data_IF_414272215895
#
_entry.id   IF_414272215895
#
_cell.length_a   1.000
_cell.length_b   1.000
_cell.length_c   1.000
_cell.angle_alpha   90.00
_cell.angle_beta   90.00
_cell.angle_gamma   90.00
#
_symmetry.space_group_name_H-M   'P 1'
#
loop_
_entity.id
_entity.type
_entity.pdbx_description
1 polymer ?
#
# COMPACT_ATOMS: atom_id res chain seq x y z
N UNK A 1 2.02 8.94 5.41
CA UNK A 1 0.73 9.31 6.53
C UNK A 1 0.45 8.72 7.51
N UNK A 2 0.45 9.07 8.47
CA UNK A 2 0.37 8.34 9.71
C UNK A 2 -0.67 8.67 10.68
N UNK A 3 -1.23 8.26 11.67
CA UNK A 3 -2.05 8.66 12.57
C UNK A 3 -1.29 9.24 13.79
N UNK A 4 0.45 8.43 13.63
CA UNK A 4 1.11 9.09 15.36
C UNK A 4 2.09 9.72 14.67
N UNK A 5 2.11 11.33 14.73
CA UNK A 5 3.12 12.25 14.74
C UNK A 5 4.52 11.57 15.22
N UNK A 6 4.28 11.52 17.04
CA UNK A 6 5.13 11.32 17.51
C UNK A 6 6.83 9.92 17.11
N UNK A 7 5.91 8.90 16.67
CA UNK A 7 6.21 8.05 16.06
C UNK A 7 7.57 8.83 14.75
N UNK A 8 6.72 9.10 13.97
CA UNK A 8 7.42 10.13 12.80
C UNK A 8 8.95 10.80 13.43
N UNK A 9 7.96 11.36 14.53
CA UNK A 9 9.55 12.55 14.88
C UNK A 9 10.41 11.94 15.56
N UNK A 10 10.40 10.48 16.57
CA UNK A 10 11.56 10.35 16.62
C UNK A 10 12.45 9.48 15.62
N UNK A 11 12.04 9.24 14.46
CA UNK A 11 13.10 8.72 13.35
C UNK A 11 13.51 10.22 12.73
N UNK A 12 12.95 11.39 12.36
CA UNK A 12 13.18 12.77 11.82
C UNK A 12 14.49 12.75 11.79
N UNK A 13 15.19 13.10 13.19
CA UNK A 13 16.96 13.66 12.96
C UNK A 13 17.83 13.08 12.24
N UNK A 14 17.25 11.32 11.89
CA UNK A 14 17.81 10.72 10.92
C UNK A 14 17.69 10.85 9.49
N UNK A 15 16.50 11.40 8.92
CA UNK A 15 16.00 11.50 8.11
C UNK A 15 16.74 13.00 7.74
N UNK A 16 16.64 13.85 8.88
CA UNK A 16 17.46 15.43 8.26
C UNK A 16 18.66 14.94 8.32
N UNK A 17 19.27 14.34 8.87
CA UNK A 17 20.70 13.64 8.61
C UNK A 17 20.96 13.17 7.37
N UNK A 18 20.07 12.55 7.22
CA UNK A 18 20.66 12.06 5.84
C UNK A 18 20.30 12.75 4.33
N UNK A 19 19.64 13.78 4.46
CA UNK A 19 19.10 15.01 3.80
C UNK A 19 18.60 15.03 2.92
N UNK A 20 17.50 14.18 3.47
CA UNK A 20 16.52 13.76 2.32
C UNK A 20 14.93 14.50 2.89
N UNK A 21 15.13 14.70 4.34
CA UNK A 21 13.62 15.34 4.82
C UNK A 21 12.97 15.95 3.95
N UNK A 22 13.92 16.94 3.27
CA UNK A 22 13.08 18.35 2.33
C UNK A 22 12.18 17.23 1.02
N UNK A 23 12.11 16.27 0.98
CA UNK A 23 11.03 15.31 -0.23
C UNK A 23 10.04 15.03 1.08
N UNK A 24 9.48 14.92 2.32
CA UNK A 24 8.82 14.09 2.75
C UNK A 24 7.69 15.55 3.22
N UNK A 25 6.15 14.98 2.87
CA UNK A 25 5.48 16.11 3.36
C UNK A 25 4.57 14.95 4.15
N UNK A 26 4.67 15.25 5.40
CA UNK A 26 4.28 13.99 6.53
C UNK A 26 2.49 15.05 6.75
N UNK A 27 1.77 13.79 6.67
CA UNK A 27 0.23 14.33 7.11
C UNK A 27 0.05 13.17 8.29
N UNK A 28 -0.39 14.22 9.51
CA UNK A 28 -0.83 13.46 11.05
C UNK A 28 -2.13 13.36 10.43
N UNK A 29 -2.67 11.99 10.21
CA UNK A 29 -4.54 11.39 10.01
C UNK A 29 -4.52 10.34 9.81
N UNK A 30 -5.43 9.88 9.45
CA UNK A 30 -6.39 8.85 9.15
C UNK A 30 -5.89 8.92 7.60
N UNK A 31 -5.55 7.62 6.65
CA UNK A 31 -5.29 7.65 5.51
C UNK A 31 -6.43 8.20 4.63
N UNK A 32 -7.20 7.35 5.20
CA UNK A 32 -8.85 7.43 4.40
C UNK A 32 -9.46 8.93 4.05
N UNK A 33 -9.40 9.39 4.88
CA UNK A 33 -9.82 10.95 4.56
C UNK A 33 -9.09 12.01 3.10
N UNK A 34 -7.65 11.91 3.64
CA UNK A 34 -6.80 11.72 2.80
C UNK A 34 -6.94 11.74 1.14
N UNK A 35 -7.21 10.52 1.57
CA UNK A 35 -7.15 9.54 0.32
C UNK A 35 -8.50 10.11 -0.65
N UNK A 36 -9.94 10.64 -0.18
CA UNK A 36 -10.59 11.22 -0.50
C UNK A 36 -10.39 12.33 -0.53
N UNK A 37 -9.86 13.04 -0.17
CA UNK A 37 -9.54 14.69 -0.75
C UNK A 37 -8.63 14.45 -1.58
N UNK A 38 -7.92 14.13 -2.16
CA UNK A 38 -6.70 13.71 -2.86
C UNK A 38 -7.56 13.40 -4.68
N UNK A 39 -8.58 12.15 -4.05
CA UNK A 39 -9.30 12.13 -5.51
C UNK A 39 -10.59 13.39 -5.68
N UNK A 40 -10.09 14.25 -5.33
CA UNK A 40 -11.73 15.15 -5.63
C UNK A 40 -10.83 16.36 -6.27
N UNK A 41 -9.46 16.25 -6.64
CA UNK A 41 -8.89 17.39 -7.63
C UNK A 41 -8.34 16.47 -8.74
N UNK A 42 -8.71 16.34 -10.18
CA UNK A 42 -8.60 15.14 -11.19
C UNK A 42 -7.18 15.97 -11.52
N UNK A 43 -6.75 16.37 -10.99
CA UNK A 43 -4.90 16.48 -10.86
C UNK A 43 -4.17 15.19 -10.36
N UNK A 44 -4.37 14.88 -9.30
CA UNK A 44 -3.70 13.77 -8.80
C UNK A 44 -4.23 12.36 -9.17
N UNK A 45 -5.12 12.54 -9.99
CA UNK A 45 -5.81 11.09 -10.86
C UNK A 45 -4.61 10.57 -11.93
N UNK A 46 -3.87 9.56 -11.49
CA UNK A 46 -2.35 9.13 -11.94
C UNK A 46 -1.48 9.55 -11.81
N UNK A 47 -1.35 10.63 -10.56
CA UNK A 47 0.13 11.39 -10.68
C UNK A 47 0.96 10.84 -9.88
N UNK A 48 0.83 9.51 -9.02
CA UNK A 48 2.00 8.81 -7.91
C UNK A 48 2.43 7.82 -8.75
N UNK A 49 4.06 7.79 -8.95
CA UNK A 49 4.89 6.96 -9.89
C UNK A 49 4.25 5.25 -8.61
N UNK A 50 4.77 5.76 -7.73
CA UNK A 50 5.25 4.54 -6.23
C UNK A 50 4.28 4.46 -5.11
N UNK A 51 3.45 3.80 -4.72
CA UNK A 51 2.74 4.21 -3.86
C UNK A 51 3.11 2.43 -2.73
N UNK A 52 3.45 3.10 -1.28
CA UNK A 52 3.72 1.81 -0.31
C UNK A 52 2.54 1.85 0.90
N UNK A 53 1.93 0.56 1.30
CA UNK A 53 0.90 0.55 2.53
C UNK A 53 1.34 -0.38 3.21
N UNK A 54 1.76 0.48 3.82
CA UNK A 54 2.04 -0.56 5.47
C UNK A 54 1.48 0.25 6.68
N UNK A 55 -0.12 0.03 6.78
CA UNK A 55 -1.48 0.70 7.81
C UNK A 55 -1.72 -0.53 8.25
N UNK A 56 -2.97 -0.43 8.99
CA UNK A 56 -4.32 -1.25 9.30
C UNK A 56 -4.98 -1.95 8.33
N UNK A 57 -4.49 -3.58 8.46
CA UNK A 57 -4.93 -4.43 7.23
C UNK A 57 -6.65 -4.43 6.72
N UNK A 58 -7.32 -4.06 7.64
CA UNK A 58 -8.48 -3.95 7.24
C UNK A 58 -9.14 -2.97 6.50
N UNK A 59 -8.07 -1.86 6.02
CA UNK A 59 -8.47 -0.93 4.97
C UNK A 59 -7.83 -1.13 4.03
N UNK A 60 -6.70 -2.22 3.27
CA UNK A 60 -6.19 -2.41 2.41
C UNK A 60 -6.88 -2.31 1.11
N UNK A 61 -8.40 -3.26 1.18
CA UNK A 61 -9.35 -2.99 -0.30
C UNK A 61 -9.52 -1.55 0.24
N UNK A 62 -9.97 -1.05 1.02
CA UNK A 62 -10.32 0.08 1.04
C UNK A 62 -9.66 1.57 0.22
N UNK A 63 -8.78 0.81 0.61
CA UNK A 63 -7.10 1.95 -0.26
C UNK A 63 -7.11 1.47 -1.43
N UNK A 64 -7.05 0.02 -1.73
CA UNK A 64 -6.55 -0.09 -3.07
C UNK A 64 -7.72 0.72 -4.33
N UNK A 65 -9.24 0.42 -3.91
CA UNK A 65 -10.17 1.40 -4.00
C UNK A 65 -9.54 2.50 -4.52
N UNK A 66 -9.26 3.51 -3.94
CA UNK A 66 -8.38 4.97 -4.11
C UNK A 66 -7.18 4.84 -4.52
N UNK A 67 -6.14 4.01 -4.26
CA UNK A 67 -4.66 4.26 -4.47
C UNK A 67 -5.06 4.06 -6.08
N UNK A 68 -5.68 2.58 -6.35
CA UNK A 68 -5.56 2.72 -8.31
C UNK A 68 -5.84 3.79 -8.88
N UNK A 69 -6.58 4.58 -8.47
CA UNK A 69 -6.91 5.94 -9.12
C UNK A 69 -6.24 7.21 -9.44
N UNK A 70 -5.30 7.35 -8.18
CA UNK A 70 -3.92 7.67 -7.75
C UNK A 70 -2.38 7.58 -8.23
N UNK A 71 -2.56 6.08 -9.21
CA UNK A 71 -0.91 5.63 -9.42
C UNK A 71 -1.31 5.89 -10.95
N UNK A 72 -0.19 5.86 -11.33
CA UNK A 72 -0.04 6.39 -12.84
C UNK A 72 -0.49 5.00 -13.66
N UNK A 73 -1.06 5.12 -15.04
CA UNK A 73 -1.78 4.19 -15.94
C UNK A 73 -0.28 3.41 -16.72
N UNK A 74 0.05 2.14 -17.13
CA UNK A 74 0.93 2.42 -17.78
C UNK A 74 -0.05 2.23 -19.39
N UNK A 75 0.73 3.85 -20.28
CA UNK A 75 0.28 4.16 -21.33
C UNK A 75 1.54 3.54 -22.42
N UNK A 76 1.49 1.86 -22.81
CA UNK A 76 1.99 1.20 -23.67
C UNK A 76 2.01 2.11 -24.86
N UNK A 77 1.51 3.13 -25.20
CA UNK A 77 1.05 3.14 -27.11
C UNK A 77 1.77 4.59 -27.24
N UNK A 78 2.50 5.57 -26.31
CA UNK A 78 3.06 6.61 -27.09
C UNK A 78 4.41 6.87 -26.46
N UNK A 79 5.40 6.58 -27.60
CA UNK A 79 6.84 6.99 -27.80
C UNK A 79 8.01 7.34 -26.31
N UNK A 80 7.30 7.24 -25.18
CA UNK A 80 8.26 7.43 -24.11
C UNK A 80 7.69 6.37 -23.47
N UNK A 81 8.25 5.38 -22.99
CA UNK A 81 7.57 4.00 -21.83
C UNK A 81 7.33 4.44 -20.54
N UNK A 82 6.80 4.96 -20.42
CA UNK A 82 6.34 5.28 -18.60
C UNK A 82 5.48 3.78 -18.09
N UNK A 83 6.94 3.46 -17.44
CA UNK A 83 6.19 2.56 -16.62
C UNK A 83 5.25 2.33 -16.01
N UNK A 84 3.91 1.97 -15.84
CA UNK A 84 2.76 2.32 -15.09
C UNK A 84 3.14 2.16 -13.53
N UNK A 85 2.44 2.88 -12.55
CA UNK A 85 2.73 3.34 -11.61
C UNK A 85 2.76 1.54 -10.45
N UNK A 86 3.37 1.83 -9.61
CA UNK A 86 3.47 0.49 -8.61
C UNK A 86 2.76 0.82 -7.06
N UNK A 87 1.78 0.15 -6.82
CA UNK A 87 1.45 -0.20 -5.55
C UNK A 87 2.01 -1.46 -4.72
N UNK A 88 3.01 -1.10 -3.31
CA UNK A 88 3.71 -2.38 -2.92
C UNK A 88 2.16 -2.28 -1.64
N UNK A 89 1.73 -4.01 -1.20
CA UNK A 89 1.30 -4.00 -0.16
C UNK A 89 1.91 -4.64 0.97
N UNK A 90 2.18 -4.07 2.40
CA UNK A 90 3.14 -4.79 2.92
C UNK A 90 2.70 -5.97 3.69
N UNK A 91 3.49 -7.21 4.24
CA UNK A 91 2.60 -8.07 5.21
C UNK A 91 1.47 -9.13 4.73
N UNK A 92 1.62 -9.12 3.30
CA UNK A 92 0.95 -9.90 2.85
C UNK A 92 0.76 -11.42 2.59
N UNK A 93 2.07 -12.18 3.99
CA UNK A 93 1.85 -13.52 4.53
C UNK A 93 1.68 -13.47 5.82
N UNK A 94 1.30 -12.44 6.18
CA UNK A 94 0.88 -12.21 7.87
C UNK A 94 1.55 -13.60 8.96
N UNK A 95 3.12 -13.24 9.12
CA UNK A 95 3.64 -14.19 9.89
C UNK A 95 3.48 -15.72 9.49
N UNK A 96 2.96 -15.68 8.08
CA UNK A 96 2.73 -17.03 7.46
C UNK A 96 1.29 -17.62 8.46
N UNK A 97 0.58 -16.76 8.59
CA UNK A 97 -0.72 -17.26 9.38
C UNK A 97 -1.81 -17.60 8.22
N UNK A 98 -1.31 -16.79 7.46
CA UNK A 98 -2.45 -17.18 5.72
C UNK A 98 -2.39 -18.57 5.94
N UNK A 99 -1.64 -19.41 5.92
CA UNK A 99 -1.47 -21.26 5.70
C UNK A 99 -1.76 -21.77 6.95
N UNK A 100 -1.90 -21.12 8.16
CA UNK A 100 -1.71 -21.65 9.65
C UNK A 100 -3.42 -22.50 9.16
N UNK A 101 -3.80 -23.45 10.40
CA UNK A 101 -4.94 -24.25 10.36
C UNK A 101 -5.67 -23.48 11.72
N UNK A 102 -6.42 -23.83 11.18
CA UNK A 102 -7.94 -22.94 11.86
C UNK A 102 -8.10 -22.89 13.59
N UNK A 103 -7.41 -23.77 14.18
CA UNK A 103 -7.19 -24.47 15.82
C UNK A 103 -5.72 -23.73 15.91
N UNK A 104 -4.92 -23.07 15.23
CA UNK A 104 -3.38 -22.84 15.49
C UNK A 104 -3.46 -22.08 16.56
N UNK A 105 -2.84 -21.79 17.31
CA UNK A 105 -2.34 -21.03 18.61
C UNK A 105 -2.30 -19.72 17.93
N UNK A 106 -2.92 -18.86 17.73
CA UNK A 106 -1.82 -17.21 17.26
C UNK A 106 -2.59 -16.20 18.05
N UNK A 107 -1.27 -15.61 18.24
CA UNK A 107 -1.73 -14.05 18.92
C UNK A 107 -3.11 -13.36 18.40
N UNK A 108 -3.97 -13.03 18.96
CA UNK A 108 -5.12 -12.30 18.96
C UNK A 108 -4.89 -11.50 17.99
N UNK A 109 -3.96 -10.26 17.69
CA UNK A 109 -4.09 -9.54 16.78
C UNK A 109 -3.46 -10.21 15.23
N UNK A 110 -2.84 -11.33 15.45
CA UNK A 110 -2.43 -11.91 13.88
C UNK A 110 -3.87 -12.60 13.34
N UNK A 111 -4.40 -13.23 14.76
CA UNK A 111 -6.11 -13.72 14.13
C UNK A 111 -6.94 -13.16 13.64
N UNK A 112 -7.01 -11.88 14.11
CA UNK A 112 -8.07 -10.47 14.06
C UNK A 112 -7.69 -10.01 12.33
N UNK A 113 -6.24 -9.79 11.78
CA UNK A 113 -5.93 -9.35 10.94
C UNK A 113 -5.60 -10.25 9.71
N UNK A 114 -5.95 -11.40 9.85
CA UNK A 114 -5.70 -12.68 9.22
C UNK A 114 -6.29 -12.91 8.21
N UNK A 115 -7.76 -12.59 8.40
CA UNK A 115 -8.68 -13.12 7.49
C UNK A 115 -9.15 -11.89 6.67
N UNK A 116 -8.86 -10.75 6.99
CA UNK A 116 -8.47 -9.15 5.97
C UNK A 116 -7.12 -9.82 4.58
N UNK A 117 -5.93 -9.77 5.73
CA UNK A 117 -5.22 -10.22 4.58
C UNK A 117 -5.62 -11.06 3.56
N UNK A 118 -6.20 -12.29 3.74
CA UNK A 118 -6.67 -13.09 3.47
C UNK A 118 -7.51 -12.80 2.23
N UNK A 119 -8.37 -12.08 2.94
CA UNK A 119 -9.45 -11.13 1.28
C UNK A 119 -8.51 -9.92 0.52
N UNK A 120 -7.84 -10.09 0.84
CA UNK A 120 -6.88 -9.02 0.07
C UNK A 120 -5.98 -9.63 -1.26
N UNK A 121 -5.66 -10.64 -0.55
CA UNK A 121 -4.61 -11.51 -1.26
C UNK A 121 -5.55 -12.42 -2.30
N UNK A 122 -6.75 -12.68 -1.80
CA UNK A 122 -7.65 -13.43 -3.34
C UNK A 122 -8.00 -11.99 -4.35
N UNK A 123 -8.50 -10.91 -3.67
CA UNK A 123 -8.63 -9.28 -4.88
C UNK A 123 -7.60 -9.48 -5.42
N UNK A 124 -6.77 -9.31 -5.08
CA UNK A 124 -5.46 -8.61 -5.68
C UNK A 124 -5.23 -9.77 -6.63
N UNK A 125 -5.23 -11.01 -6.46
CA UNK A 125 -4.99 -12.20 -7.33
C UNK A 125 -6.00 -11.97 -8.44
N UNK A 126 -7.29 -11.81 -8.57
CA UNK A 126 -8.41 -11.51 -9.33
C UNK A 126 -8.77 -10.21 -10.06
N UNK A 127 -7.95 -8.83 -9.25
CA UNK A 127 -8.19 -7.73 -10.44
C UNK A 127 -7.64 -7.52 -11.47
N UNK A 128 -8.47 -7.44 -12.46
CA UNK A 128 -8.21 -6.88 -13.67
C UNK A 128 -7.17 -5.65 -14.29
N UNK A 129 -7.15 -4.72 -13.15
CA UNK A 129 -6.64 -3.69 -13.40
C UNK A 129 -5.02 -3.66 -13.39
N UNK A 130 -4.33 -4.87 -12.43
CA UNK A 130 -3.06 -4.70 -12.35
C UNK A 130 -2.51 -6.31 -12.52
N UNK A 131 -1.23 -6.20 -12.60
CA UNK A 131 -0.31 -7.34 -12.92
C UNK A 131 0.39 -7.46 -10.94
N UNK A 132 0.27 -8.74 -11.04
CA UNK A 132 0.61 -8.70 -9.45
C UNK A 132 2.19 -9.64 -8.97
N UNK A 133 3.02 -9.72 -7.90
CA UNK A 133 3.70 -10.62 -8.05
C UNK A 133 4.02 -10.41 -6.39
N UNK A 134 3.42 -11.33 -5.81
CA UNK A 134 3.44 -11.38 -4.11
C UNK A 134 5.14 -12.45 -3.75
N UNK A 135 5.87 -11.35 -2.98
CA UNK A 135 7.40 -11.75 -2.69
C UNK A 135 7.64 -12.34 -1.16
N UNK A 136 8.56 -13.51 -1.34
CA UNK A 136 8.51 -13.59 0.23
C UNK A 136 9.65 -12.75 1.08
N UNK A 137 9.96 -11.23 0.79
CA UNK A 137 10.58 -10.59 1.47
C UNK A 137 9.95 -9.87 2.51
N UNK A 138 10.69 -10.05 3.52
CA UNK A 138 9.69 -9.21 5.33
C UNK A 138 8.67 -10.60 5.46
N UNK A 139 7.83 -9.68 5.48
CA UNK A 139 6.48 -10.06 5.75
C UNK A 139 5.73 -10.86 4.48
N UNK A 140 6.54 -10.36 3.31
CA UNK A 140 5.56 -10.54 2.13
C UNK A 140 4.97 -9.34 1.80
N UNK A 141 5.76 -9.11 0.78
CA UNK A 141 5.30 -7.90 -0.20
C UNK A 141 4.31 -8.45 -1.82
N UNK A 142 3.39 -7.81 -1.80
CA UNK A 142 2.83 -7.77 -2.87
C UNK A 142 2.87 -6.32 -3.71
N UNK A 143 3.56 -6.26 -4.83
CA UNK A 143 3.80 -5.69 -5.77
C UNK A 143 2.56 -5.41 -6.63
N UNK A 144 1.84 -4.70 -6.93
CA UNK A 144 0.54 -4.23 -8.32
C UNK A 144 1.03 -3.51 -9.23
N UNK A 145 1.20 -3.78 -10.35
CA UNK A 145 1.59 -2.58 -11.42
C UNK A 145 0.40 -2.59 -12.28
N UNK A 146 -0.20 -1.31 -11.89
CA UNK A 146 -1.62 -0.60 -12.82
C UNK A 146 -1.29 -0.94 -14.33
N UNK A 147 -2.25 -1.52 -14.86
CA UNK A 147 -2.00 -1.47 -16.43
C UNK A 147 -3.17 -0.49 -17.10
N UNK A 148 -4.44 -0.06 -16.03
CA UNK A 148 -5.71 0.65 -17.09
C UNK A 148 -5.82 1.51 -16.01
#
# INVERSE_FOLDING_TARGET
MDINRENYELGLPVIQKAGVAHKIEFKESPAMPVLDELLQDEKNHGSYDFIFVDADKDNYLNYHRRLIELVKVDKRSIELAKVGGLIGYDNTLWNGSVVAPADAPLRKFVRYYRDFVMELNKALAVDPRIEICMLPVGDGITLCRRLK
#
